data_IF_834552237359
#
_entry.id   IF_834552237359
#
_cell.length_a   1.000
_cell.length_b   1.000
_cell.length_c   1.000
_cell.angle_alpha   90.00
_cell.angle_beta   90.00
_cell.angle_gamma   90.00
#
_symmetry.space_group_name_H-M   'P 1'
#
loop_
_entity.id
_entity.type
_entity.pdbx_description
1 polymer ?
#
# COMPACT_ATOMS: atom_id res chain seq x y z
N UNK A 1 9.22 -18.21 51.92
CA UNK A 1 8.03 -19.03 50.61
C UNK A 1 7.48 -17.77 49.46
N UNK A 2 8.59 -18.42 48.70
CA UNK A 2 8.75 -17.34 47.15
C UNK A 2 7.60 -17.64 46.37
N UNK A 3 6.88 -16.94 46.11
CA UNK A 3 5.31 -17.14 45.44
C UNK A 3 5.58 -16.68 43.82
N UNK A 4 5.93 -18.09 42.87
CA UNK A 4 6.13 -17.94 41.80
C UNK A 4 4.46 -17.33 41.06
N UNK A 5 5.22 -16.24 40.32
CA UNK A 5 4.18 -15.76 39.35
C UNK A 5 3.88 -16.43 38.27
N UNK A 6 3.03 -17.02 37.59
CA UNK A 6 2.62 -17.58 36.78
C UNK A 6 3.37 -16.59 35.53
N UNK A 7 3.99 -17.79 34.82
CA UNK A 7 4.19 -16.71 33.10
C UNK A 7 2.71 -15.87 32.65
N UNK A 8 2.99 -15.00 31.99
CA UNK A 8 1.56 -14.72 30.68
C UNK A 8 1.93 -15.90 29.37
N UNK A 9 1.24 -16.65 29.41
CA UNK A 9 1.10 -17.32 28.56
C UNK A 9 0.49 -15.93 27.34
N UNK A 10 0.97 -15.68 26.20
CA UNK A 10 0.26 -14.91 25.17
C UNK A 10 1.17 -15.28 23.75
N UNK A 11 0.67 -16.53 23.66
CA UNK A 11 0.22 -17.11 22.30
C UNK A 11 -0.85 -16.80 21.81
N UNK A 12 -0.79 -15.17 21.55
CA UNK A 12 -1.94 -14.51 20.61
C UNK A 12 -1.66 -14.89 18.95
N UNK A 13 -1.98 -15.84 18.82
CA UNK A 13 -1.68 -16.20 17.56
C UNK A 13 -2.75 -15.63 16.63
N UNK A 14 -2.50 -14.70 16.15
CA UNK A 14 -3.05 -13.86 15.13
C UNK A 14 -2.46 -14.20 13.47
N UNK A 15 -3.01 -15.35 12.55
CA UNK A 15 -2.84 -15.19 11.43
C UNK A 15 -2.96 -14.19 10.40
N UNK A 16 -1.88 -13.27 9.31
CA UNK A 16 -2.61 -12.47 8.80
C UNK A 16 -2.90 -13.25 7.26
N UNK A 17 -4.02 -12.87 6.79
CA UNK A 17 -4.46 -13.57 5.51
C UNK A 17 -4.15 -15.14 5.68
N UNK A 18 -4.85 -15.65 6.67
CA UNK A 18 -4.15 -17.37 7.29
C UNK A 18 -2.91 -17.33 6.69
N UNK A 19 -2.15 -17.02 6.52
CA UNK A 19 -0.39 -17.29 6.80
C UNK A 19 -0.13 -16.95 8.23
N UNK A 20 0.55 -17.77 9.22
CA UNK A 20 1.41 -18.09 10.63
C UNK A 20 2.54 -17.32 10.43
N UNK A 21 3.05 -15.95 10.77
CA UNK A 21 4.05 -15.70 10.51
C UNK A 21 5.31 -15.85 12.19
N UNK A 22 6.28 -16.01 11.18
CA UNK A 22 7.35 -16.30 12.51
C UNK A 22 7.44 -15.35 13.39
N UNK A 23 7.67 -15.29 14.44
CA UNK A 23 8.23 -14.01 14.82
C UNK A 23 10.01 -13.40 14.39
N UNK A 24 9.90 -12.53 14.51
CA UNK A 24 11.50 -11.52 14.11
C UNK A 24 12.31 -11.93 14.96
N UNK A 25 13.14 -12.08 14.54
CA UNK A 25 14.63 -12.39 15.25
C UNK A 25 15.36 -11.56 15.39
N UNK A 26 15.23 -10.47 15.05
CA UNK A 26 15.80 -9.22 15.57
C UNK A 26 14.30 -7.68 15.81
N UNK A 27 14.97 -7.22 16.18
CA UNK A 27 14.29 -5.57 16.74
C UNK A 27 14.14 -4.92 15.41
N UNK A 28 13.26 -4.34 14.58
CA UNK A 28 12.84 -3.46 13.53
C UNK A 28 12.73 -1.70 14.50
N UNK A 29 13.70 -1.26 13.72
CA UNK A 29 14.19 -0.08 14.36
C UNK A 29 12.76 0.76 14.56
N UNK A 30 12.82 1.79 15.34
CA UNK A 30 11.88 2.84 15.67
C UNK A 30 11.41 3.40 14.36
N UNK A 31 10.41 3.91 13.78
CA UNK A 31 10.30 4.83 12.41
C UNK A 31 10.31 4.21 11.53
N UNK A 32 10.88 2.59 11.09
CA UNK A 32 10.60 1.77 10.08
C UNK A 32 9.35 1.86 9.41
N UNK A 33 10.09 2.11 8.05
CA UNK A 33 8.79 2.29 7.06
C UNK A 33 8.69 1.36 6.08
N UNK A 34 7.87 0.81 5.41
CA UNK A 34 7.56 0.14 4.59
C UNK A 34 7.36 0.68 3.30
N UNK A 35 7.95 0.78 2.43
CA UNK A 35 7.94 1.91 1.46
C UNK A 35 7.27 0.95 0.05
N UNK A 36 6.92 0.08 0.32
CA UNK A 36 5.86 -0.67 -0.69
C UNK A 36 5.27 -1.57 -0.73
N UNK A 37 3.77 -1.14 -0.36
CA UNK A 37 3.20 -2.25 0.19
C UNK A 37 1.47 -1.56 -1.13
N UNK A 38 0.77 -3.06 -1.04
CA UNK A 38 -0.51 -2.72 -2.09
C UNK A 38 -1.97 -3.51 -1.48
N UNK A 39 -2.74 -2.62 -1.34
CA UNK A 39 -4.24 -2.90 -0.58
C UNK A 39 -5.24 -3.15 -1.73
N UNK A 40 -6.02 -4.69 -1.21
CA UNK A 40 -6.85 -5.13 -2.32
C UNK A 40 -7.88 -5.55 -1.73
N UNK A 41 -9.05 -5.03 -2.59
CA UNK A 41 -10.32 -5.28 -1.95
C UNK A 41 -11.05 -4.35 -0.88
N UNK A 42 -12.20 -5.11 -0.60
CA UNK A 42 -12.59 -5.46 -1.10
C UNK A 42 -13.29 -5.28 -2.47
N UNK A 43 -13.28 -6.16 -3.26
CA UNK A 43 -13.73 -6.07 -4.91
C UNK A 43 -14.89 -5.32 -5.38
N UNK A 44 -16.02 -5.68 -4.80
CA UNK A 44 -17.31 -5.08 -4.77
C UNK A 44 -16.82 -3.49 -4.89
N UNK A 45 -16.60 -2.58 -3.97
CA UNK A 45 -16.41 -1.49 -3.60
C UNK A 45 -15.33 -0.95 -4.44
N UNK A 46 -14.18 -1.47 -4.43
CA UNK A 46 -12.75 -1.30 -5.39
C UNK A 46 -13.09 -2.29 -6.75
N UNK A 47 -13.64 -2.09 -7.53
CA UNK A 47 -13.66 -3.27 -8.70
C UNK A 47 -12.26 -2.85 -9.56
N UNK A 48 -11.94 -4.08 -10.04
CA UNK A 48 -10.64 -4.34 -10.52
C UNK A 48 -10.35 -3.83 -12.09
N UNK A 49 -9.43 -3.16 -12.82
CA UNK A 49 -9.55 -2.91 -14.15
C UNK A 49 -9.80 -3.92 -15.05
N UNK A 50 -10.06 -3.22 -16.20
CA UNK A 50 -10.67 -4.98 -16.98
C UNK A 50 -9.20 -5.43 -17.99
N UNK A 51 -8.22 -4.56 -18.40
CA UNK A 51 -7.41 -4.62 -18.79
C UNK A 51 -5.96 -4.87 -17.66
N UNK A 52 -6.65 -5.75 -16.79
CA UNK A 52 -5.42 -6.04 -15.61
C UNK A 52 -4.69 -7.76 -16.08
N UNK A 53 -3.65 -7.77 -15.59
CA UNK A 53 -2.85 -8.55 -16.02
C UNK A 53 -2.44 -9.76 -14.90
N UNK A 54 -3.39 -10.08 -13.49
CA UNK A 54 -3.69 -10.79 -12.57
C UNK A 54 -4.83 -10.32 -11.75
N UNK A 55 -5.46 -11.71 -11.28
CA UNK A 55 -6.33 -11.73 -9.96
C UNK A 55 -5.67 -11.59 -8.45
N UNK A 56 -5.70 -10.64 -7.88
CA UNK A 56 -4.99 -10.40 -6.83
C UNK A 56 -5.85 -11.14 -5.62
N UNK A 57 -5.83 -11.75 -5.15
CA UNK A 57 -6.60 -12.38 -3.33
C UNK A 57 -6.99 -10.93 -2.82
N UNK A 58 -7.69 -10.98 -1.68
CA UNK A 58 -8.30 -9.82 -0.84
C UNK A 58 -6.94 -9.73 -0.06
N UNK A 59 -6.25 -8.58 -0.04
CA UNK A 59 -5.63 -7.74 0.99
C UNK A 59 -5.71 -6.69 1.49
N UNK A 60 -6.59 -6.65 3.15
CA UNK A 60 -7.25 -5.47 3.28
C UNK A 60 -6.45 -4.32 4.21
N UNK A 61 -6.71 -3.12 4.25
CA UNK A 61 -5.93 -2.10 5.42
C UNK A 61 -5.95 -2.55 6.76
N UNK A 62 -6.88 -3.62 7.35
CA UNK A 62 -6.71 -4.07 8.59
C UNK A 62 -5.76 -5.22 8.46
N UNK A 63 -5.52 -5.89 7.56
CA UNK A 63 -4.31 -7.00 7.50
C UNK A 63 -3.30 -6.40 7.52
N UNK A 64 -2.85 -5.36 7.21
CA UNK A 64 -2.04 -4.53 6.94
C UNK A 64 -1.41 -3.98 8.00
N UNK A 65 -2.62 -3.59 8.81
CA UNK A 65 -2.52 -3.21 10.16
C UNK A 65 -1.88 -4.28 11.04
N UNK A 66 -2.56 -5.06 11.15
CA UNK A 66 -2.26 -6.67 11.76
C UNK A 66 -0.83 -7.23 11.45
N UNK A 67 -0.29 -6.78 9.88
CA UNK A 67 1.01 -7.63 9.90
C UNK A 67 2.17 -6.47 10.25
N UNK A 68 1.28 -5.36 10.21
CA UNK A 68 3.12 -4.35 10.38
C UNK A 68 2.66 -4.13 11.94
N UNK A 69 1.64 -4.17 13.52
CA UNK A 69 1.84 -4.52 14.19
C UNK A 69 3.03 -5.69 14.42
N UNK A 70 3.12 -6.85 13.86
CA UNK A 70 3.21 -7.66 13.94
C UNK A 70 4.69 -8.01 13.82
N UNK A 71 5.27 -7.00 13.01
CA UNK A 71 6.51 -6.57 12.67
C UNK A 71 6.84 -5.77 13.23
N UNK A 72 6.50 -4.84 13.87
CA UNK A 72 6.49 -3.41 14.29
C UNK A 72 6.98 -2.51 13.54
N UNK A 73 6.47 -2.64 12.40
CA UNK A 73 6.64 -1.23 11.53
C UNK A 73 5.69 0.26 11.99
N UNK A 74 6.13 1.41 11.69
CA UNK A 74 5.51 2.34 12.23
C UNK A 74 5.03 3.11 10.97
N UNK A 75 5.58 3.16 9.93
CA UNK A 75 5.33 3.79 8.64
C UNK A 75 4.65 2.85 7.56
N UNK A 76 3.92 3.54 6.33
CA UNK A 76 3.76 2.73 5.22
C UNK A 76 3.72 3.76 3.96
N UNK A 77 4.29 3.12 2.71
CA UNK A 77 3.87 4.00 1.48
C UNK A 77 3.16 2.71 0.35
N UNK A 78 1.95 3.27 0.21
CA UNK A 78 1.02 2.73 -0.27
C UNK A 78 0.60 2.54 -1.84
N UNK A 79 1.18 1.96 -2.75
CA UNK A 79 1.55 2.17 -3.54
C UNK A 79 0.27 1.47 -4.71
N UNK A 80 -0.33 2.42 -5.08
CA UNK A 80 -1.19 1.84 -6.60
C UNK A 80 -1.30 0.61 -7.04
N UNK A 81 -1.85 -0.11 -6.96
CA UNK A 81 -2.12 -2.02 -7.66
C UNK A 81 -1.85 -1.23 -8.92
N UNK A 82 -1.36 -2.20 -9.59
CA UNK A 82 -1.60 -2.43 -11.27
C UNK A 82 -3.24 -3.09 -11.72
N UNK A 83 -3.66 -4.20 -10.75
CA UNK A 83 -4.89 -4.64 -11.35
C UNK A 83 -6.31 -3.28 -11.11
N UNK A 84 -5.64 -2.40 -10.33
CA UNK A 84 -6.88 -1.43 -9.89
C UNK A 84 -6.39 -0.38 -11.10
N UNK A 85 -5.67 0.03 -11.70
CA UNK A 85 -5.67 0.47 -12.73
C UNK A 85 -5.45 1.98 -12.54
N UNK A 86 -5.90 3.24 -12.77
CA UNK A 86 -6.21 4.20 -12.74
C UNK A 86 -7.02 4.74 -11.63
N UNK A 87 -7.87 3.73 -11.16
CA UNK A 87 -8.99 4.11 -9.56
C UNK A 87 -7.69 4.05 -8.58
N UNK A 88 -7.57 5.31 -8.27
CA UNK A 88 -6.59 5.52 -6.51
C UNK A 88 -7.69 5.33 -5.42
N UNK A 89 -9.04 5.07 -5.86
CA UNK A 89 -9.64 5.08 -4.52
C UNK A 89 -9.61 4.38 -3.68
N UNK A 90 -9.07 2.93 -4.04
CA UNK A 90 -9.02 1.82 -2.56
C UNK A 90 -7.96 2.60 -2.02
N UNK A 91 -6.55 2.69 -2.76
CA UNK A 91 -5.52 3.06 -1.77
C UNK A 91 -5.69 4.84 -1.25
N UNK A 92 -6.19 5.52 -1.46
CA UNK A 92 -6.96 6.79 -0.62
C UNK A 92 -7.57 6.43 0.36
N UNK A 93 -8.43 5.22 0.59
CA UNK A 93 -9.14 5.32 1.83
C UNK A 93 -8.34 4.49 2.43
N UNK A 94 -7.64 3.81 2.25
CA UNK A 94 -6.76 3.10 2.78
C UNK A 94 -5.79 4.03 3.64
N UNK A 95 -5.39 4.78 3.27
CA UNK A 95 -4.76 5.74 3.48
C UNK A 95 -5.58 6.88 4.90
N UNK A 96 -6.30 7.07 4.68
CA UNK A 96 -7.27 7.71 5.66
C UNK A 96 -7.57 6.82 6.64
N UNK A 97 -7.80 5.44 6.49
CA UNK A 97 -7.82 4.43 7.58
C UNK A 97 -6.61 4.33 8.76
N UNK A 98 -5.27 4.28 7.50
CA UNK A 98 -4.19 4.00 8.51
C UNK A 98 -3.78 5.45 9.19
N UNK A 99 -3.81 6.28 8.74
CA UNK A 99 -3.41 7.98 9.13
C UNK A 99 -4.77 8.05 10.34
N UNK A 100 -5.73 7.49 10.57
CA UNK A 100 -6.50 7.87 11.04
C UNK A 100 -6.09 6.79 12.85
N UNK A 101 -5.90 5.85 12.27
CA UNK A 101 -4.99 4.90 13.31
C UNK A 101 -3.37 5.12 13.38
N UNK A 102 -3.19 6.48 13.26
CA UNK A 102 -2.12 7.05 14.16
C UNK A 102 -1.02 5.95 13.07
N UNK A 103 -1.02 5.30 12.07
CA UNK A 103 -0.15 4.79 11.34
C UNK A 103 0.47 5.50 10.18
N UNK A 104 1.60 6.38 10.29
CA UNK A 104 1.91 7.18 9.32
C UNK A 104 2.25 6.92 8.05
N UNK A 105 1.27 6.99 6.97
CA UNK A 105 1.23 6.60 5.87
C UNK A 105 0.96 7.82 4.54
N UNK A 106 1.54 7.75 3.54
CA UNK A 106 1.75 7.97 2.12
C UNK A 106 1.31 7.32 0.65
N UNK A 107 0.45 8.18 -0.11
CA UNK A 107 0.20 7.33 -1.47
C UNK A 107 1.29 7.25 -2.71
N UNK A 108 1.35 6.72 -3.55
CA UNK A 108 1.94 6.82 -4.54
C UNK A 108 0.90 6.19 -5.59
N UNK A 109 0.59 7.26 -6.24
CA UNK A 109 -0.72 7.09 -7.42
C UNK A 109 -0.23 6.70 -9.14
N UNK A 110 -1.54 6.28 -9.77
CA UNK A 110 -1.21 6.14 -10.60
C UNK A 110 -2.17 7.02 -11.39
N UNK A 111 -1.72 7.59 -12.64
CA UNK A 111 -2.46 8.89 -12.78
C UNK A 111 -3.33 8.57 -14.33
N UNK A 112 -4.37 8.90 -14.76
CA UNK A 112 -5.04 8.82 -16.03
C UNK A 112 -3.78 9.96 -16.23
N UNK A 113 -3.95 9.56 -18.30
CA UNK A 113 -3.43 10.57 -19.10
C UNK A 113 -4.18 12.25 -19.10
N UNK A 114 -5.49 12.33 -19.17
CA UNK A 114 -5.95 13.63 -18.71
C UNK A 114 -6.20 13.71 -17.31
N UNK A 115 -5.60 13.92 -15.92
CA UNK A 115 -5.75 14.15 -14.94
C UNK A 115 -6.25 15.31 -14.61
N UNK A 116 -6.86 15.97 -14.41
CA UNK A 116 -6.50 17.69 -13.99
C UNK A 116 -6.22 18.18 -12.59
N UNK A 117 -5.49 19.15 -12.68
CA UNK A 117 -4.98 19.79 -11.84
C UNK A 117 -5.78 20.06 -10.15
N UNK A 118 -7.21 19.82 -10.34
CA UNK A 118 -7.84 19.47 -8.78
C UNK A 118 -8.25 18.25 -8.34
N UNK A 119 -7.91 17.40 -9.27
CA UNK A 119 -7.62 15.99 -9.10
C UNK A 119 -6.49 15.77 -8.29
N UNK A 120 -5.63 15.81 -9.19
CA UNK A 120 -4.04 16.06 -8.42
C UNK A 120 -3.81 16.51 -7.24
N UNK A 121 -4.95 18.08 -6.33
CA UNK A 121 -4.48 18.28 -5.66
C UNK A 121 -5.84 17.92 -4.80
N UNK A 122 -6.57 16.94 -4.85
CA UNK A 122 -7.48 16.15 -4.28
C UNK A 122 -6.57 14.98 -3.57
N UNK A 123 -5.66 14.15 -4.53
CA UNK A 123 -4.53 13.42 -4.41
C UNK A 123 -3.58 13.81 -3.47
N UNK A 124 -3.07 14.74 -3.27
CA UNK A 124 -1.99 15.31 -2.40
C UNK A 124 -2.66 15.42 -1.08
N UNK A 125 -3.98 16.24 -0.91
CA UNK A 125 -4.86 15.97 0.01
C UNK A 125 -5.26 15.04 1.08
N UNK A 126 -5.60 13.95 0.11
CA UNK A 126 -5.59 12.62 0.79
C UNK A 126 -4.01 11.96 0.90
N UNK A 127 -3.10 12.36 0.68
CA UNK A 127 -1.66 11.95 1.43
C UNK A 127 -0.97 11.60 0.27
N UNK A 128 -1.76 11.55 -0.88
CA UNK A 128 -0.36 11.09 -2.50
C UNK A 128 0.71 12.04 -2.32
N UNK A 129 2.10 11.33 -2.47
CA UNK A 129 3.73 12.11 -2.61
C UNK A 129 4.02 11.42 -3.80
N UNK A 130 3.52 11.10 -4.67
CA UNK A 130 4.01 10.39 -5.79
C UNK A 130 3.34 9.88 -6.83
N UNK A 131 3.80 9.63 -7.65
CA UNK A 131 3.22 8.93 -9.22
C UNK A 131 3.98 7.72 -9.54
N UNK A 132 3.12 6.78 -9.89
CA UNK A 132 4.32 5.38 -10.49
C UNK A 132 4.11 5.22 -12.04
N UNK A 133 5.16 5.06 -12.67
CA UNK A 133 5.14 4.92 -13.95
C UNK A 133 5.05 3.15 -14.24
N UNK A 134 4.41 2.12 -14.37
CA UNK A 134 4.57 0.78 -14.58
C UNK A 134 4.54 0.57 -16.11
N UNK A 135 5.53 0.13 -16.20
CA UNK A 135 6.40 -0.61 -17.56
C UNK A 135 6.18 -2.05 -17.59
N UNK A 136 6.84 -2.85 -16.42
CA UNK A 136 7.10 -4.05 -16.13
C UNK A 136 5.49 -5.06 -16.52
N UNK A 137 4.35 -4.37 -15.95
CA UNK A 137 3.26 -4.94 -15.77
C UNK A 137 2.62 -5.10 -17.34
N UNK A 138 3.20 -4.75 -18.20
CA UNK A 138 2.77 -4.57 -19.80
C UNK A 138 3.47 -5.02 -20.80
N UNK A 139 5.47 -6.12 -20.43
CA UNK A 139 6.22 -6.19 -20.58
C UNK A 139 6.97 -5.12 -21.92
N UNK A 140 6.36 -3.84 -21.26
CA UNK A 140 7.07 -2.41 -22.02
C UNK A 140 8.66 -2.92 -22.07
N UNK A 141 9.49 -2.70 -22.79
CA UNK A 141 11.03 -2.61 -23.06
C UNK A 141 11.55 -1.24 -23.76
N UNK A 142 11.27 -0.82 -24.52
CA UNK A 142 11.20 -0.16 -25.70
C UNK A 142 11.99 1.65 -24.94
N UNK A 143 12.82 1.52 -25.12
CA UNK A 143 13.70 2.59 -24.06
C UNK A 143 12.80 4.42 -24.58
N UNK A 144 12.53 4.39 -25.95
CA UNK A 144 11.65 5.30 -26.57
C UNK A 144 10.39 5.45 -25.60
N UNK A 145 9.43 4.51 -25.42
CA UNK A 145 7.95 4.11 -24.83
C UNK A 145 8.16 4.78 -23.52
N UNK A 146 9.40 3.81 -22.58
CA UNK A 146 9.77 4.23 -21.64
C UNK A 146 9.97 5.91 -21.14
N UNK A 147 11.12 6.47 -22.05
CA UNK A 147 10.79 8.15 -21.68
C UNK A 147 10.02 9.12 -21.93
N UNK A 148 9.13 8.45 -22.60
CA UNK A 148 8.07 9.46 -23.21
C UNK A 148 6.62 9.07 -21.78
N UNK A 149 6.80 7.76 -21.58
CA UNK A 149 5.80 7.68 -20.34
C UNK A 149 6.02 8.36 -18.96
N UNK A 150 7.73 8.81 -18.50
CA UNK A 150 8.06 9.06 -17.77
C UNK A 150 8.58 10.76 -17.44
N UNK A 151 8.46 11.44 -18.44
CA UNK A 151 8.34 12.56 -19.98
C UNK A 151 6.94 13.57 -19.16
N UNK A 152 6.00 12.50 -19.52
CA UNK A 152 4.43 12.81 -19.53
C UNK A 152 3.98 12.86 -18.59
N UNK A 153 4.15 11.46 -17.47
CA UNK A 153 3.78 11.74 -15.48
C UNK A 153 4.92 12.81 -15.02
N UNK A 154 6.05 13.29 -15.01
CA UNK A 154 6.49 14.31 -15.05
C UNK A 154 6.08 16.13 -15.08
N UNK A 155 5.21 15.87 -16.60
CA UNK A 155 4.86 17.34 -16.98
C UNK A 155 3.71 17.40 -16.09
N UNK A 156 2.63 16.45 -15.69
CA UNK A 156 1.49 15.83 -15.22
C UNK A 156 1.71 16.51 -13.82
N UNK A 157 2.83 16.03 -12.87
CA UNK A 157 3.24 16.75 -11.73
C UNK A 157 4.04 17.83 -11.51
N UNK A 158 4.20 18.98 -12.66
CA UNK A 158 4.89 20.19 -12.73
C UNK A 158 3.94 21.05 -11.62
#
# INVERSE_FOLDING_TARGET
MSRTQPAASSDDQRTVLGIRHSPVTGTIPPGACDCHVHIFGPFDRYPLAENRVFMPGLASTDDLLALHAALGVDRAVVVQASPQGTDNHCMTDALATLNAAGHASRGVAVLPPDISRDDLRALHAAGVRGARVNLQSFGQQDPAIVRDALARTAEQVA
#
